data_IF_930713678910
#
_entry.id   IF_930713678910
#
_cell.length_a   1.000
_cell.length_b   1.000
_cell.length_c   1.000
_cell.angle_alpha   90.00
_cell.angle_beta   90.00
_cell.angle_gamma   90.00
#
_symmetry.space_group_name_H-M   'P 1'
#
loop_
_entity.id
_entity.type
_entity.pdbx_description
1 polymer ?
#
# COMPACT_ATOMS: atom_id res chain seq x y z
N UNK A 1 13.68 28.97 -9.02
CA UNK A 1 13.16 28.99 -8.05
C UNK A 1 13.53 28.39 -7.34
N UNK A 2 13.52 28.32 -7.70
CA UNK A 2 13.26 28.00 -6.77
C UNK A 2 12.22 28.01 -6.17
N UNK A 3 12.28 27.11 -6.32
CA UNK A 3 11.55 27.84 -6.06
C UNK A 3 11.15 26.50 -5.42
N UNK A 4 11.60 26.29 -5.81
CA UNK A 4 10.82 25.79 -5.46
C UNK A 4 10.73 25.02 -5.24
N UNK A 5 11.03 24.93 -5.42
CA UNK A 5 11.29 24.57 -4.78
C UNK A 5 10.98 24.29 -3.42
N UNK A 6 10.68 24.25 -3.40
CA UNK A 6 10.20 24.31 -2.50
C UNK A 6 9.71 24.00 -2.32
N UNK A 7 9.35 23.65 -2.28
CA UNK A 7 8.52 23.59 -2.04
C UNK A 7 8.75 22.55 -1.63
N UNK A 8 8.66 22.36 -1.37
CA UNK A 8 8.49 22.00 -0.86
C UNK A 8 8.68 21.67 0.03
N UNK A 9 8.90 21.52 -0.12
CA UNK A 9 8.45 21.55 0.73
C UNK A 9 8.17 21.18 1.29
N UNK A 10 7.85 22.18 1.11
CA UNK A 10 7.18 21.74 1.78
C UNK A 10 6.69 20.92 2.26
N UNK A 11 6.68 20.39 1.80
CA UNK A 11 6.80 20.13 2.80
C UNK A 11 6.60 19.66 2.86
N UNK A 12 6.79 20.02 2.72
CA UNK A 12 7.42 19.07 3.41
C UNK A 12 7.03 19.22 4.70
N UNK A 13 7.16 19.49 5.57
CA UNK A 13 6.63 19.45 6.13
C UNK A 13 5.61 19.20 6.39
N UNK A 14 4.62 19.31 5.69
CA UNK A 14 3.40 18.82 5.98
C UNK A 14 2.90 17.64 6.26
N UNK A 15 4.34 16.31 5.75
CA UNK A 15 4.20 15.22 5.81
C UNK A 15 3.73 14.69 7.20
N UNK A 16 4.82 15.20 8.17
CA UNK A 16 4.83 14.59 9.31
C UNK A 16 3.30 14.91 10.22
N UNK A 17 2.82 16.19 9.18
CA UNK A 17 1.77 16.01 9.88
C UNK A 17 0.74 15.43 9.90
N UNK A 18 0.81 15.23 8.58
CA UNK A 18 -0.10 14.20 8.14
C UNK A 18 0.06 12.81 8.66
N UNK A 19 0.97 12.74 9.60
CA UNK A 19 1.34 11.32 10.23
C UNK A 19 0.63 11.25 11.38
N UNK A 20 0.72 12.40 11.76
CA UNK A 20 -0.34 12.77 13.34
C UNK A 20 -1.73 12.84 12.97
N UNK A 21 -2.18 12.89 11.75
CA UNK A 21 -3.38 13.13 11.50
C UNK A 21 -4.50 11.54 11.57
N UNK A 22 -3.69 11.03 11.94
CA UNK A 22 -4.68 9.71 12.29
C UNK A 22 -4.75 8.91 11.09
N UNK A 23 -5.71 8.16 10.96
CA UNK A 23 -6.31 7.26 9.95
C UNK A 23 -7.12 7.28 9.07
N UNK A 24 -6.92 7.29 8.25
CA UNK A 24 -7.98 7.35 6.98
C UNK A 24 -9.02 5.89 6.53
N UNK A 25 -10.00 6.53 7.52
CA UNK A 25 -11.12 5.80 7.50
C UNK A 25 -12.30 5.81 6.10
N UNK A 26 -11.74 4.53 5.15
CA UNK A 26 -13.08 4.27 4.27
C UNK A 26 -14.52 4.10 4.63
N UNK A 27 -15.50 4.89 4.10
CA UNK A 27 -16.45 4.29 4.44
C UNK A 27 -17.24 2.99 3.41
N UNK A 28 -16.67 3.26 2.31
CA UNK A 28 -17.72 2.02 1.31
C UNK A 28 -15.98 0.69 1.66
N UNK A 29 -17.11 -0.17 1.70
CA UNK A 29 -16.20 -1.47 1.52
C UNK A 29 -15.35 -1.76 0.58
N UNK A 30 -14.10 -2.09 0.90
CA UNK A 30 -13.23 -2.69 -0.75
C UNK A 30 -13.46 -3.95 -1.01
N UNK A 31 -13.77 -3.21 -2.56
CA UNK A 31 -14.46 -4.90 -3.30
C UNK A 31 -13.78 -6.27 -3.14
N UNK A 32 -14.33 -7.10 -3.64
CA UNK A 32 -13.94 -8.62 -3.44
C UNK A 32 -12.32 -8.57 -4.45
N UNK A 33 -10.99 -9.24 -3.61
CA UNK A 33 -9.89 -9.49 -4.80
C UNK A 33 -10.01 -9.72 -5.67
N UNK A 34 -9.05 -9.27 -6.46
CA UNK A 34 -9.19 -9.39 -8.05
C UNK A 34 -8.00 -11.13 -7.87
N UNK A 35 -8.67 -11.96 -8.91
CA UNK A 35 -8.09 -13.22 -8.96
C UNK A 35 -6.60 -12.97 -9.90
N UNK A 36 -5.40 -13.03 -9.98
CA UNK A 36 -4.58 -12.85 -10.77
C UNK A 36 -3.70 -14.21 -11.13
N UNK A 37 -3.31 -13.81 -12.26
CA UNK A 37 -2.54 -15.45 -12.69
C UNK A 37 -0.96 -14.46 -12.69
N UNK A 38 -0.63 -15.57 -11.97
CA UNK A 38 0.69 -14.87 -11.38
C UNK A 38 2.09 -15.37 -12.73
N UNK A 39 1.88 -16.53 -12.68
CA UNK A 39 2.79 -16.62 -14.32
C UNK A 39 4.09 -17.24 -13.02
N UNK A 40 5.04 -17.80 -13.75
CA UNK A 40 6.11 -18.43 -13.16
C UNK A 40 7.09 -17.56 -12.58
N UNK A 41 7.66 -17.69 -11.30
CA UNK A 41 8.50 -16.69 -10.57
C UNK A 41 9.92 -17.00 -11.53
N UNK A 42 10.36 -15.79 -11.34
CA UNK A 42 11.26 -15.19 -12.23
C UNK A 42 12.85 -16.08 -11.15
N UNK A 43 12.64 -16.53 -10.27
CA UNK A 43 13.55 -17.21 -9.45
C UNK A 43 12.92 -18.45 -8.13
N UNK A 44 13.55 -19.00 -7.88
CA UNK A 44 13.03 -19.53 -6.59
C UNK A 44 13.35 -18.64 -5.48
N UNK A 45 13.76 -17.82 -5.36
CA UNK A 45 13.82 -17.01 -4.17
C UNK A 45 12.83 -15.93 -4.48
N UNK A 46 12.22 -15.75 -5.34
CA UNK A 46 11.12 -14.20 -5.05
C UNK A 46 9.57 -14.98 -4.37
N UNK A 47 9.29 -13.91 -3.80
CA UNK A 47 8.32 -13.68 -3.61
C UNK A 47 6.59 -13.32 -4.41
N UNK A 48 5.90 -13.63 -3.95
CA UNK A 48 4.25 -13.61 -4.74
C UNK A 48 3.89 -12.18 -3.78
N UNK A 49 3.76 -10.70 -4.17
CA UNK A 49 3.32 -9.68 -3.42
C UNK A 49 2.03 -9.55 -4.59
N UNK A 50 1.03 -10.24 -3.29
CA UNK A 50 -0.41 -9.69 -3.67
C UNK A 50 -0.71 -8.25 -3.82
N UNK A 51 -1.72 -7.97 -5.09
CA UNK A 51 -2.41 -7.37 -5.59
C UNK A 51 -3.01 -6.47 -4.15
N UNK A 52 -3.93 -5.42 -4.07
CA UNK A 52 -4.93 -4.96 -3.79
C UNK A 52 -5.74 -3.89 -4.06
N UNK A 53 -6.97 -3.56 -3.47
CA UNK A 53 -7.63 -2.47 -3.88
C UNK A 53 -6.97 -1.09 -2.94
N UNK A 54 -6.15 -0.02 -3.93
CA UNK A 54 -5.92 0.79 -3.31
C UNK A 54 -7.17 2.12 -3.17
N UNK A 55 -7.16 3.06 -2.20
CA UNK A 55 -8.20 4.31 -2.35
C UNK A 55 -7.55 5.00 -2.91
N UNK A 56 -8.22 5.77 -3.48
CA UNK A 56 -7.50 7.11 -4.23
C UNK A 56 -8.22 8.49 -3.73
N UNK A 57 -9.14 8.14 -2.69
CA UNK A 57 -9.52 9.25 -2.53
C UNK A 57 -11.28 9.20 -2.68
N UNK A 58 -11.75 8.81 -3.53
CA UNK A 58 -12.47 8.54 -3.80
C UNK A 58 -13.14 7.52 -4.23
N UNK A 59 -12.86 6.44 -5.22
CA UNK A 59 -13.05 5.00 -5.44
C UNK A 59 -11.91 4.31 -4.97
N UNK A 60 -11.66 3.24 -5.26
CA UNK A 60 -10.61 1.68 -5.01
C UNK A 60 -10.16 1.87 -6.64
N UNK A 61 -8.90 1.86 -6.87
CA UNK A 61 -8.31 1.18 -7.96
C UNK A 61 -7.30 0.16 -7.30
N UNK A 62 -7.48 -0.90 -7.92
CA UNK A 62 -6.72 -2.02 -7.86
C UNK A 62 -5.24 -2.19 -8.58
N UNK A 63 -4.16 -2.36 -7.64
CA UNK A 63 -2.97 -2.41 -7.96
C UNK A 63 -2.50 -3.85 -7.74
N UNK A 64 -1.65 -4.32 -9.31
CA UNK A 64 -1.34 -5.29 -9.87
C UNK A 64 -0.35 -6.37 -8.45
N UNK A 65 -0.45 -7.50 -8.40
CA UNK A 65 0.18 -7.76 -7.89
C UNK A 65 1.90 -8.21 -8.39
N UNK A 66 2.38 -8.67 -7.98
CA UNK A 66 4.26 -8.96 -9.08
C UNK A 66 4.76 -9.92 -8.07
N UNK A 67 6.06 -10.41 -8.77
CA UNK A 67 7.22 -10.68 -8.00
C UNK A 67 8.31 -10.27 -8.04
N UNK A 68 8.98 -10.33 -6.14
CA UNK A 68 9.90 -9.61 -5.55
C UNK A 68 10.53 -10.33 -4.97
N UNK A 69 12.00 -9.77 -4.75
CA UNK A 69 12.90 -10.90 -4.39
C UNK A 69 13.04 -10.01 -2.65
N UNK A 70 13.05 -11.02 -1.56
CA UNK A 70 12.53 -10.76 -0.62
C UNK A 70 14.30 -9.74 -0.43
N UNK A 71 14.28 -8.23 1.16
CA UNK A 71 15.12 -8.04 1.05
C UNK A 71 16.30 -8.77 2.24
N UNK A 72 15.65 -9.95 2.71
CA UNK A 72 16.68 -10.74 3.20
C UNK A 72 16.44 -11.69 3.38
N UNK A 73 17.21 -12.91 3.72
CA UNK A 73 16.81 -14.46 3.78
C UNK A 73 15.76 -14.45 5.10
N UNK A 74 14.80 -15.83 4.70
CA UNK A 74 13.41 -15.51 5.00
C UNK A 74 12.51 -14.56 6.00
N UNK A 75 12.92 -13.68 5.06
CA UNK A 75 11.92 -12.34 5.20
C UNK A 75 10.21 -12.80 4.63
N UNK A 76 9.45 -12.67 5.55
CA UNK A 76 8.12 -13.01 4.82
C UNK A 76 7.06 -11.85 4.57
N UNK A 77 6.38 -11.65 3.18
CA UNK A 77 5.97 -10.56 3.19
C UNK A 77 4.28 -10.62 3.71
N UNK A 78 4.21 -9.32 4.32
CA UNK A 78 2.51 -9.53 5.04
C UNK A 78 2.05 -8.71 4.10
N UNK A 79 0.62 -8.97 3.37
CA UNK A 79 0.06 -8.55 2.45
C UNK A 79 -0.77 -7.17 3.03
N UNK A 80 -1.02 -5.98 1.91
CA UNK A 80 -1.56 -5.15 2.27
C UNK A 80 -3.12 -5.83 2.60
N UNK A 81 -3.65 -4.97 3.39
CA UNK A 81 -4.95 -5.60 3.90
C UNK A 81 -5.96 -4.42 4.46
N UNK A 82 -6.96 -4.76 4.46
CA UNK A 82 -8.34 -3.59 5.35
C UNK A 82 -8.53 -4.34 6.54
N UNK A 83 -8.70 -3.15 7.90
CA UNK A 83 -9.54 -4.16 8.62
C UNK A 83 -10.99 -2.86 9.66
N UNK A 84 -11.48 -3.72 9.83
CA UNK A 84 -12.71 -2.85 10.61
C UNK A 84 -12.19 -1.68 11.34
N UNK A 85 -12.22 -0.73 11.63
CA UNK A 85 -11.92 0.13 12.29
C UNK A 85 -12.76 1.37 12.33
N UNK A 86 -13.15 2.20 13.47
CA UNK A 86 -14.18 3.32 13.34
C UNK A 86 -15.07 3.75 12.30
N UNK A 87 -16.06 2.52 12.63
CA UNK A 87 -16.73 2.13 11.85
C UNK A 87 -16.32 2.51 9.86
N UNK A 88 -15.39 1.93 9.67
CA UNK A 88 -14.93 1.81 8.46
C UNK A 88 -14.25 0.93 8.27
N UNK A 89 -13.42 1.35 7.19
CA UNK A 89 -12.05 0.29 6.83
C UNK A 89 -10.78 1.14 6.46
N UNK A 90 -9.84 0.68 7.59
CA UNK A 90 -8.54 1.59 7.29
C UNK A 90 -7.68 0.34 6.69
N UNK A 91 -7.05 0.92 5.21
CA UNK A 91 -5.57 0.19 5.15
C UNK A 91 -4.45 -0.35 5.62
N UNK A 92 -3.82 -1.57 6.56
CA UNK A 92 -3.14 -2.03 7.10
C UNK A 92 -1.99 -2.50 5.30
N UNK A 93 -0.84 -1.60 5.40
CA UNK A 93 0.29 -1.55 4.55
C UNK A 93 0.95 -2.76 4.50
N UNK A 94 1.04 -3.37 3.24
CA UNK A 94 1.86 -4.76 3.65
C UNK A 94 3.77 -4.02 3.86
N UNK A 95 4.12 -5.02 4.15
CA UNK A 95 5.88 -4.99 4.22
C UNK A 95 6.43 -6.25 4.45
N UNK A 96 7.62 -6.31 4.81
CA UNK A 96 8.55 -7.72 4.78
C UNK A 96 8.84 -7.70 6.41
N UNK A 97 8.30 -8.78 6.95
CA UNK A 97 8.51 -8.85 8.43
C UNK A 97 9.86 -10.17 8.65
#
# INVERSE_FOLDING_TARGET
MVLKRVIGLIFAGALAFSAMAGEIVIRIAPPRMVIEKRGHPPSRNHVWIQGYHNWDGQHYVWVQGRWEQPPRAHAHWVAHHYVRRNGGYVLVEGHWS
#
